data_IF_059185626050
#
_entry.id   IF_059185626050
#
_cell.length_a   1.000
_cell.length_b   1.000
_cell.length_c   1.000
_cell.angle_alpha   90.00
_cell.angle_beta   90.00
_cell.angle_gamma   90.00
#
_symmetry.space_group_name_H-M   'P 1'
#
loop_
_entity.id
_entity.type
_entity.pdbx_description
1 polymer ?
#
# COMPACT_ATOMS: atom_id res chain seq x y z
N UNK A 1 -0.72 -9.68 -21.55
CA UNK A 1 -0.62 -8.55 -20.29
C UNK A 1 0.10 -9.28 -18.81
N UNK A 2 1.12 -8.06 -18.95
CA UNK A 2 2.18 -8.96 -17.61
C UNK A 2 0.91 -8.69 -16.17
N UNK A 3 0.95 -10.31 -15.53
CA UNK A 3 0.36 -10.23 -14.39
C UNK A 3 1.07 -9.31 -13.20
N UNK A 4 0.52 -7.82 -13.08
CA UNK A 4 0.92 -7.49 -11.42
C UNK A 4 -0.25 -7.78 -10.49
N UNK A 5 0.69 -7.73 -9.25
CA UNK A 5 0.77 -8.09 -8.11
C UNK A 5 1.18 -7.17 -7.06
N UNK A 6 0.16 -6.66 -5.95
CA UNK A 6 0.35 -5.41 -5.35
C UNK A 6 0.62 -6.50 -3.77
N UNK A 7 1.51 -6.02 -3.47
CA UNK A 7 1.85 -6.32 -2.09
C UNK A 7 2.09 -5.00 -1.26
N UNK A 8 1.43 -5.00 0.21
CA UNK A 8 1.68 -4.00 1.11
C UNK A 8 1.68 -4.75 2.39
N UNK A 9 2.87 -3.99 3.19
CA UNK A 9 3.24 -4.55 4.73
C UNK A 9 3.60 -2.91 5.27
N UNK A 10 2.72 -3.54 6.84
CA UNK A 10 3.48 -2.41 7.95
C UNK A 10 3.48 -2.92 9.17
N UNK A 11 4.28 -2.38 9.81
CA UNK A 11 4.60 -2.82 11.59
C UNK A 11 3.58 -2.57 12.08
N UNK A 12 3.24 -3.23 13.30
CA UNK A 12 2.50 -2.19 14.44
C UNK A 12 3.24 -2.40 15.51
N UNK A 13 3.36 -1.43 15.99
CA UNK A 13 4.17 -1.32 17.11
C UNK A 13 3.20 -1.33 18.67
N UNK A 14 3.52 -1.25 19.58
CA UNK A 14 2.55 -1.99 21.08
C UNK A 14 1.53 -0.56 21.24
N UNK A 15 2.01 1.07 20.76
CA UNK A 15 1.33 2.14 21.15
C UNK A 15 0.29 2.15 19.82
N UNK A 16 0.56 1.40 18.77
CA UNK A 16 -0.32 2.14 17.71
C UNK A 16 -1.85 1.14 17.79
N UNK A 17 -2.88 1.34 17.05
CA UNK A 17 -3.99 1.26 17.07
C UNK A 17 -4.38 -0.07 15.56
N UNK A 18 -4.25 -1.24 15.92
CA UNK A 18 -4.44 -2.33 14.35
C UNK A 18 -5.79 -1.48 13.99
N UNK A 19 -6.74 -0.96 13.60
CA UNK A 19 -7.82 -0.59 12.94
C UNK A 19 -6.90 0.65 12.39
N UNK A 20 -6.68 1.32 12.82
CA UNK A 20 -5.80 2.89 12.30
C UNK A 20 -5.05 2.55 11.28
N UNK A 21 -3.92 1.74 11.18
CA UNK A 21 -3.08 0.98 10.41
C UNK A 21 -3.78 0.50 9.26
N UNK A 22 -4.81 -0.64 9.76
CA UNK A 22 -5.92 -1.47 8.55
C UNK A 22 -6.42 0.25 7.94
N UNK A 23 -7.26 1.25 8.48
CA UNK A 23 -7.79 2.15 7.51
C UNK A 23 -7.16 2.88 7.29
N UNK A 24 -5.15 3.36 7.26
CA UNK A 24 -4.11 4.15 6.53
C UNK A 24 -4.33 3.16 5.05
N UNK A 25 -4.14 1.96 5.36
CA UNK A 25 -4.00 0.88 3.85
C UNK A 25 -5.10 0.85 3.17
N UNK A 26 -6.06 0.99 3.80
CA UNK A 26 -7.93 0.58 2.44
C UNK A 26 -7.86 2.62 2.62
N UNK A 27 -7.22 3.50 2.82
CA UNK A 27 -7.36 4.84 2.38
C UNK A 27 -6.49 4.99 1.23
N UNK A 28 -5.47 3.74 0.69
CA UNK A 28 -4.31 4.54 -0.23
C UNK A 28 -4.75 2.79 -0.62
N UNK A 29 -5.07 1.58 -0.57
CA UNK A 29 -5.53 0.48 -1.71
C UNK A 29 -6.56 -0.07 -0.58
N UNK A 30 -7.83 0.24 -1.56
CA UNK A 30 -8.75 0.22 -0.91
C UNK A 30 -9.46 -1.35 -1.34
N UNK A 31 -8.59 -2.51 -2.24
CA UNK A 31 -9.53 -3.66 -2.80
C UNK A 31 -7.98 -4.61 -1.85
N UNK A 32 -7.33 -3.90 -1.45
CA UNK A 32 -6.71 -4.93 -0.66
C UNK A 32 -7.06 -5.39 1.16
N UNK A 33 -7.20 -6.53 1.44
CA UNK A 33 -7.45 -6.96 2.62
C UNK A 33 -6.35 -7.72 3.49
N UNK A 34 -5.75 -6.64 3.69
CA UNK A 34 -4.68 -7.07 4.91
C UNK A 34 -4.95 -8.30 6.27
N UNK A 35 -4.08 -9.08 6.33
CA UNK A 35 -4.23 -10.00 7.38
C UNK A 35 -3.60 -9.29 8.29
N UNK A 36 -3.74 -9.47 10.01
CA UNK A 36 -3.08 -9.54 10.81
C UNK A 36 -2.21 -10.03 11.83
N UNK A 37 -0.49 -10.32 11.51
CA UNK A 37 -0.17 -11.16 12.23
C UNK A 37 -0.04 -10.58 13.64
N UNK A 38 -0.32 -10.58 15.14
CA UNK A 38 -0.27 -10.32 16.18
C UNK A 38 0.73 -10.65 16.89
N UNK A 39 1.28 -11.70 16.83
CA UNK A 39 2.53 -12.63 17.31
C UNK A 39 3.93 -11.63 16.57
N UNK A 40 3.83 -11.37 15.48
CA UNK A 40 5.10 -10.52 15.15
C UNK A 40 4.15 -9.35 14.97
N UNK A 41 3.98 -8.63 15.07
CA UNK A 41 3.35 -7.36 15.00
C UNK A 41 3.18 -6.91 13.96
N UNK A 42 2.75 -7.32 12.80
CA UNK A 42 2.80 -7.02 11.63
C UNK A 42 1.39 -7.19 10.84
N UNK A 43 1.03 -6.59 9.59
CA UNK A 43 -0.04 -6.38 8.99
C UNK A 43 0.49 -6.82 7.24
N UNK A 44 -0.06 -7.47 6.59
CA UNK A 44 0.30 -8.21 4.94
C UNK A 44 -0.55 -8.31 4.25
N UNK A 45 -0.90 -7.96 2.94
CA UNK A 45 -2.15 -7.62 2.44
C UNK A 45 -1.72 -7.81 0.77
N UNK A 46 -2.66 -8.80 -0.16
CA UNK A 46 -1.96 -8.70 -1.53
C UNK A 46 -2.95 -8.01 -2.33
N UNK A 47 -3.12 -8.00 -3.73
CA UNK A 47 -4.30 -7.74 -4.46
C UNK A 47 -3.48 -7.58 -6.02
N UNK A 48 -4.20 -8.67 -6.69
CA UNK A 48 -3.88 -9.01 -7.95
C UNK A 48 -4.58 -7.52 -9.33
N UNK A 49 -3.89 -7.41 -10.28
CA UNK A 49 -4.33 -6.40 -11.00
C UNK A 49 -3.85 -4.85 -10.91
N UNK A 50 -4.02 -3.88 -11.63
CA UNK A 50 -3.61 -2.66 -12.08
C UNK A 50 -4.63 -1.64 -11.49
N UNK A 51 -6.17 -2.47 -10.71
CA UNK A 51 -7.27 -1.46 -10.25
C UNK A 51 -6.66 -1.57 -8.61
N UNK A 52 -5.60 -2.45 -8.60
CA UNK A 52 -5.50 -2.29 -7.11
C UNK A 52 -4.90 -0.86 -6.50
N UNK A 53 -4.42 -0.07 -7.52
CA UNK A 53 -3.00 1.12 -8.10
C UNK A 53 -4.70 2.38 -8.19
N UNK A 54 -5.16 1.95 -8.70
CA UNK A 54 -6.43 3.48 -8.83
C UNK A 54 -6.65 4.58 -7.74
N UNK A 55 -6.82 4.03 -6.95
CA UNK A 55 -7.05 5.22 -5.80
C UNK A 55 -5.67 5.89 -5.53
N UNK A 56 -4.56 5.40 -5.33
CA UNK A 56 -2.76 5.27 -5.28
C UNK A 56 -2.76 6.61 -6.36
N UNK A 57 -3.00 6.09 -7.64
CA UNK A 57 -3.06 6.90 -8.48
C UNK A 57 -3.95 8.46 -8.51
N UNK A 58 -4.53 8.50 -8.35
CA UNK A 58 -5.55 9.68 -7.83
C UNK A 58 -5.16 9.93 -7.32
N UNK A 59 -4.23 10.17 -6.01
CA UNK A 59 -3.90 10.67 -4.91
C UNK A 59 -3.02 11.60 -5.43
N UNK A 60 -2.15 10.94 -6.13
CA UNK A 60 -0.74 11.49 -6.48
C UNK A 60 -0.84 12.71 -7.49
N UNK A 61 -2.10 12.53 -8.34
CA UNK A 61 -2.55 13.77 -8.97
C UNK A 61 -3.30 14.76 -8.01
N UNK A 62 -3.90 14.47 -7.48
CA UNK A 62 -4.60 15.16 -6.24
C UNK A 62 -4.22 16.35 -5.76
N UNK A 63 -2.79 15.73 -5.15
CA UNK A 63 -2.16 16.36 -4.38
C UNK A 63 -0.70 16.52 -4.83
N UNK A 64 -0.58 16.74 -6.54
CA UNK A 64 0.60 17.56 -7.15
C UNK A 64 1.59 16.87 -6.84
N UNK A 65 1.85 15.69 -6.53
CA UNK A 65 3.40 15.11 -6.39
C UNK A 65 3.40 14.38 -7.02
N UNK A 66 3.14 14.05 -8.19
CA UNK A 66 3.59 13.04 -9.29
C UNK A 66 5.25 13.02 -9.71
N UNK A 67 6.04 14.48 -9.93
CA UNK A 67 7.41 14.37 -9.81
C UNK A 67 7.83 13.31 -8.41
N UNK A 68 7.61 13.66 -7.92
CA UNK A 68 8.80 13.17 -6.62
C UNK A 68 7.98 11.97 -6.87
N UNK A 69 6.93 11.46 -6.69
CA UNK A 69 6.64 10.03 -6.70
C UNK A 69 7.18 9.43 -7.75
N UNK A 70 7.34 10.09 -9.26
CA UNK A 70 7.83 9.11 -10.28
C UNK A 70 9.20 9.36 -9.96
N UNK A 71 10.42 9.70 -8.79
CA UNK A 71 11.74 9.80 -8.58
C UNK A 71 11.86 8.94 -7.29
N UNK A 72 10.52 8.28 -6.75
CA UNK A 72 10.51 7.43 -5.41
C UNK A 72 10.36 5.99 -6.01
N UNK A 73 9.50 5.69 -7.31
CA UNK A 73 8.77 4.70 -7.70
C UNK A 73 10.37 4.29 -8.56
N UNK A 74 11.38 5.25 -8.99
CA UNK A 74 11.88 4.48 -10.15
C UNK A 74 13.12 4.34 -9.65
N UNK A 75 13.22 4.72 -8.20
CA UNK A 75 14.54 3.82 -7.28
C UNK A 75 14.45 2.99 -6.65
N UNK A 76 13.12 2.24 -6.94
CA UNK A 76 12.69 0.96 -6.40
C UNK A 76 12.62 -0.07 -7.20
N UNK A 77 12.84 0.30 -8.51
CA UNK A 77 12.80 -0.60 -10.07
C UNK A 77 14.21 -1.61 -9.32
N UNK A 78 13.36 -2.77 -9.19
CA UNK A 78 14.66 -3.95 -9.56
C UNK A 78 14.32 -4.67 -10.48
N UNK A 79 15.28 -5.68 -11.25
CA UNK A 79 14.74 -6.40 -12.10
C UNK A 79 15.75 -7.27 -12.48
#
# INVERSE_FOLDING_TARGET
MDRVVVYVESKVHPTESVEKILSAISNVFPTIRPQVDLEKGEVRGSAEGIEALTKLYNLLRREQIRDAARSVLRKGVEG
#
